data_IF_095881070593
#
_entry.id   IF_095881070593
#
_cell.length_a   1.000
_cell.length_b   1.000
_cell.length_c   1.000
_cell.angle_alpha   90.00
_cell.angle_beta   90.00
_cell.angle_gamma   90.00
#
_symmetry.space_group_name_H-M   'P 1'
#
loop_
_entity.id
_entity.type
_entity.pdbx_description
1 polymer ?
#
# COMPACT_ATOMS: atom_id res chain seq x y z
N UNK A 1 -4.16 8.74 -20.81
CA UNK A 1 -4.49 7.23 -20.47
C UNK A 1 -3.95 6.41 -19.59
N UNK A 2 -4.58 6.62 -18.44
CA UNK A 2 -3.76 6.24 -17.54
C UNK A 2 -4.65 5.31 -16.78
N UNK A 3 -3.99 4.20 -16.07
CA UNK A 3 -4.36 2.83 -15.80
C UNK A 3 -4.32 2.97 -14.08
N UNK A 4 -5.71 2.10 -13.75
CA UNK A 4 -5.42 1.73 -12.15
C UNK A 4 -5.44 0.07 -12.18
N UNK A 5 -5.98 -0.83 -10.85
CA UNK A 5 -5.97 -2.18 -11.34
C UNK A 5 -7.02 -2.75 -11.37
N UNK A 6 -8.24 -2.18 -11.56
CA UNK A 6 -9.49 -2.97 -12.14
C UNK A 6 -9.43 -2.49 -13.78
N UNK A 7 -8.41 -1.65 -14.34
CA UNK A 7 -8.80 -1.20 -15.55
C UNK A 7 -7.14 -1.62 -16.22
N UNK A 8 -6.46 -2.46 -16.01
CA UNK A 8 -5.51 -3.18 -16.47
C UNK A 8 -5.60 -4.04 -17.41
N UNK A 9 -4.78 -4.27 -18.52
CA UNK A 9 -4.91 -5.23 -19.26
C UNK A 9 -3.92 -6.31 -20.05
N UNK A 10 -3.99 -6.72 -20.06
CA UNK A 10 -2.99 -8.42 -20.50
C UNK A 10 -1.86 -8.01 -20.48
N UNK A 11 -1.08 -6.78 -21.77
CA UNK A 11 -0.36 -6.48 -22.40
C UNK A 11 0.57 -5.51 -21.02
N UNK A 12 0.10 -5.47 -20.02
CA UNK A 12 0.48 -4.39 -18.23
C UNK A 12 0.99 -5.32 -17.59
N UNK A 13 0.82 -6.98 -18.14
CA UNK A 13 1.48 -7.77 -17.00
C UNK A 13 2.20 -9.10 -17.71
N UNK A 14 3.34 -9.70 -17.04
CA UNK A 14 4.58 -10.37 -17.86
C UNK A 14 4.35 -11.99 -16.43
N UNK A 15 3.78 -13.20 -16.37
CA UNK A 15 3.99 -14.14 -15.81
C UNK A 15 4.48 -15.08 -15.60
N UNK A 16 6.08 -15.50 -15.23
CA UNK A 16 6.97 -16.14 -15.43
C UNK A 16 6.59 -16.92 -14.03
N UNK A 17 6.54 -18.06 -14.02
CA UNK A 17 5.81 -19.47 -13.11
C UNK A 17 4.92 -18.38 -11.74
N UNK A 18 5.52 -18.34 -10.63
CA UNK A 18 5.09 -17.57 -9.37
C UNK A 18 5.18 -16.03 -9.72
N UNK A 19 6.52 -15.36 -10.61
CA UNK A 19 6.00 -13.94 -10.78
C UNK A 19 5.91 -13.82 -11.72
N UNK A 20 5.21 -12.56 -10.97
CA UNK A 20 4.49 -11.44 -11.71
C UNK A 20 5.49 -9.70 -12.20
N UNK A 21 4.87 -9.66 -13.26
CA UNK A 21 5.66 -8.25 -13.58
C UNK A 21 4.51 -7.27 -14.12
N UNK A 22 4.62 -6.35 -13.30
CA UNK A 22 3.65 -5.36 -13.97
C UNK A 22 3.73 -4.44 -14.59
N UNK A 23 3.76 -3.47 -15.66
CA UNK A 23 4.40 -2.30 -16.39
C UNK A 23 2.97 -1.20 -17.10
N UNK A 24 2.56 -0.47 -16.26
CA UNK A 24 1.60 0.50 -17.06
C UNK A 24 2.17 1.86 -16.94
N UNK A 25 1.15 3.02 -17.34
CA UNK A 25 0.86 3.91 -16.83
C UNK A 25 -0.39 4.53 -15.84
N UNK A 26 0.22 4.58 -14.82
CA UNK A 26 -0.68 5.00 -13.32
C UNK A 26 -1.75 6.46 -13.71
N UNK A 27 -1.75 6.89 -12.59
CA UNK A 27 -2.46 8.23 -12.59
C UNK A 27 -1.75 9.62 -12.90
N UNK A 28 -1.86 10.71 -12.83
CA UNK A 28 -0.66 11.73 -13.75
C UNK A 28 0.20 10.88 -14.52
N UNK A 29 -0.19 10.39 -15.23
CA UNK A 29 1.03 9.79 -16.55
C UNK A 29 2.15 8.81 -15.93
N UNK A 30 2.13 8.75 -14.22
CA UNK A 30 3.64 8.15 -13.49
C UNK A 30 3.86 6.69 -13.75
N UNK A 31 4.67 6.41 -14.85
CA UNK A 31 4.68 4.79 -14.78
C UNK A 31 5.24 3.71 -13.49
N UNK A 32 4.70 2.58 -13.68
CA UNK A 32 4.73 2.01 -12.18
C UNK A 32 5.50 0.62 -13.47
N UNK A 33 5.79 0.09 -12.57
CA UNK A 33 6.62 -1.19 -12.66
C UNK A 33 7.14 -1.92 -11.00
N UNK A 34 5.98 -3.04 -11.34
CA UNK A 34 5.85 -3.53 -9.87
C UNK A 34 6.34 -5.22 -10.32
N UNK A 35 7.01 -5.94 -9.02
CA UNK A 35 7.54 -7.57 -9.06
C UNK A 35 6.74 -8.04 -7.80
N UNK A 36 6.01 -9.02 -8.44
CA UNK A 36 4.83 -9.61 -6.78
C UNK A 36 5.35 -11.10 -7.43
N UNK A 37 5.79 -11.67 -6.08
CA UNK A 37 6.10 -13.44 -6.23
C UNK A 37 5.13 -14.19 -5.36
N UNK A 38 4.10 -14.34 -6.17
CA UNK A 38 3.06 -15.20 -5.01
C UNK A 38 2.43 -16.40 -6.25
N UNK A 39 3.10 -17.39 -5.78
CA UNK A 39 2.04 -18.50 -6.72
C UNK A 39 0.69 -18.61 -7.18
N UNK A 40 0.05 -18.55 -5.75
CA UNK A 40 -1.37 -18.35 -5.91
C UNK A 40 -1.96 -17.27 -6.55
N UNK A 41 -1.35 -15.82 -6.45
CA UNK A 41 -1.48 -15.19 -6.81
C UNK A 41 -1.57 -15.24 -8.69
N UNK A 42 -0.32 -15.71 -9.19
CA UNK A 42 0.22 -15.84 -10.36
C UNK A 42 -1.13 -16.87 -11.43
N UNK A 43 -1.32 -17.69 -10.67
CA UNK A 43 -2.74 -18.78 -10.87
C UNK A 43 -3.91 -17.92 -10.86
N UNK A 44 -4.06 -17.10 -10.11
CA UNK A 44 -5.47 -16.41 -10.11
C UNK A 44 -5.37 -15.69 -11.23
N UNK A 45 -4.24 -14.88 -11.71
CA UNK A 45 -3.52 -13.49 -12.45
C UNK A 45 -3.78 -14.20 -13.64
N UNK A 46 -3.09 -15.35 -14.40
CA UNK A 46 -2.71 -16.30 -15.55
C UNK A 46 -4.08 -16.72 -15.82
N UNK A 47 -5.43 -17.07 -14.69
CA UNK A 47 -6.47 -17.72 -15.13
C UNK A 47 -7.17 -16.57 -16.02
N UNK A 48 -7.10 -15.54 -15.55
CA UNK A 48 -7.91 -13.99 -15.97
C UNK A 48 -7.83 -13.73 -17.08
N UNK A 49 -5.94 -14.30 -16.91
CA UNK A 49 -5.37 -13.24 -18.34
C UNK A 49 -5.90 -14.34 -19.63
N UNK A 50 -5.94 -15.72 -19.56
CA UNK A 50 -6.32 -16.71 -20.83
C UNK A 50 -7.85 -16.63 -21.13
N UNK A 51 -8.99 -15.48 -20.46
CA UNK A 51 -9.96 -14.99 -20.74
C UNK A 51 -10.07 -14.58 -22.04
N UNK A 52 -10.95 -14.14 -22.97
CA UNK A 52 -10.26 -13.31 -24.30
C UNK A 52 -11.30 -12.10 -24.35
N UNK A 53 -10.09 -11.19 -24.35
CA UNK A 53 -10.23 -10.36 -24.40
C UNK A 53 -9.35 -9.01 -24.38
N UNK A 54 -9.14 -8.02 -23.83
CA UNK A 54 -8.08 -6.89 -23.63
C UNK A 54 -8.35 -6.75 -22.11
N UNK A 55 -8.51 -6.78 -20.62
CA UNK A 55 -9.18 -6.32 -20.13
C UNK A 55 -8.68 -7.69 -18.85
N UNK A 56 -7.75 -7.37 -17.96
CA UNK A 56 -6.80 -8.24 -17.08
C UNK A 56 -7.59 -9.00 -16.14
N UNK A 57 -8.49 -8.06 -15.52
CA UNK A 57 -9.56 -8.94 -14.16
C UNK A 57 -10.92 -8.97 -15.04
N UNK A 58 -11.50 -10.07 -15.60
CA UNK A 58 -12.79 -10.10 -16.02
C UNK A 58 -12.85 -11.36 -15.91
N UNK A 59 -14.48 -11.97 -15.19
CA UNK A 59 -14.76 -12.84 -15.26
C UNK A 59 -15.65 -13.92 -16.34
N UNK A 60 -16.40 -15.00 -16.38
CA UNK A 60 -17.78 -15.37 -16.72
C UNK A 60 -18.59 -15.29 -15.68
N UNK A 61 -19.89 -14.74 -15.72
CA UNK A 61 -21.12 -14.91 -15.27
C UNK A 61 -21.54 -16.22 -15.58
N UNK A 62 -22.91 -16.27 -14.83
CA UNK A 62 -23.84 -17.33 -15.25
C UNK A 62 -24.03 -17.62 -16.40
N UNK A 63 -24.14 -17.14 -17.17
CA UNK A 63 -24.85 -16.60 -18.93
C UNK A 63 -23.47 -17.59 -19.71
N UNK A 64 -22.67 -17.60 -18.95
CA UNK A 64 -21.23 -17.70 -19.73
C UNK A 64 -20.11 -16.41 -20.22
N UNK A 65 -21.43 -15.12 -20.08
CA UNK A 65 -20.68 -13.47 -20.68
C UNK A 65 -19.62 -13.61 -19.82
N UNK A 66 -18.68 -12.50 -20.77
CA UNK A 66 -17.89 -12.16 -20.30
C UNK A 66 -18.02 -10.78 -19.47
N UNK A 67 -17.96 -10.70 -18.10
CA UNK A 67 -17.83 -9.54 -17.05
C UNK A 67 -16.63 -8.52 -16.52
N UNK A 68 -16.05 -7.31 -16.99
CA UNK A 68 -14.86 -6.54 -16.01
C UNK A 68 -15.18 -6.61 -14.85
N UNK A 69 -14.56 -7.30 -13.95
CA UNK A 69 -14.21 -6.30 -12.74
C UNK A 69 -14.19 -5.04 -12.48
N UNK A 70 -15.10 -4.44 -11.82
CA UNK A 70 -15.17 -3.04 -11.89
C UNK A 70 -14.68 -2.35 -10.48
N UNK A 71 -13.98 -1.37 -10.16
CA UNK A 71 -13.89 -0.73 -8.70
C UNK A 71 -14.69 -0.79 -7.81
N UNK A 72 -16.15 -0.60 -8.29
CA UNK A 72 -17.48 -0.18 -7.33
C UNK A 72 -17.51 -1.67 -6.92
N UNK A 73 -17.44 -2.85 -7.71
CA UNK A 73 -17.29 -3.50 -7.25
C UNK A 73 -16.42 -4.38 -6.20
N UNK A 74 -15.20 -3.94 -6.34
CA UNK A 74 -14.27 -4.07 -5.42
C UNK A 74 -14.24 -3.58 -4.00
N UNK A 75 -14.80 -1.99 -4.37
CA UNK A 75 -14.86 -1.54 -2.96
C UNK A 75 -16.44 -2.12 -2.58
N UNK A 76 -17.20 -2.54 -3.05
CA UNK A 76 -18.42 -3.10 -2.57
C UNK A 76 -17.57 -4.33 -1.13
N UNK A 77 -17.11 -5.44 -2.13
CA UNK A 77 -16.50 -6.40 -1.82
C UNK A 77 -15.76 -6.46 -0.36
N UNK A 78 -14.72 -5.02 -0.51
CA UNK A 78 -14.11 -4.83 1.04
C UNK A 78 -15.25 -4.01 1.76
N UNK A 79 -16.14 -3.43 1.32
CA UNK A 79 -17.29 -3.24 2.60
C UNK A 79 -17.79 -4.24 3.16
N UNK A 80 -18.10 -4.91 2.54
CA UNK A 80 -18.66 -6.34 3.12
C UNK A 80 -18.25 -7.56 3.94
N UNK A 81 -16.75 -7.64 3.58
CA UNK A 81 -15.73 -8.26 4.37
C UNK A 81 -14.90 -7.45 5.78
N UNK A 82 -14.64 -6.19 5.49
CA UNK A 82 -14.42 -5.34 6.45
C UNK A 82 -14.48 -4.18 7.20
N UNK A 83 -16.06 -4.01 6.64
CA UNK A 83 -16.72 -3.15 7.48
C UNK A 83 -17.09 -1.89 6.50
N UNK A 84 -18.06 -1.41 6.77
CA UNK A 84 -18.77 0.03 5.97
C UNK A 84 -18.01 1.00 5.63
N UNK A 85 -16.85 1.34 6.30
CA UNK A 85 -15.94 2.02 7.11
C UNK A 85 -14.75 1.80 5.94
N UNK A 86 -14.26 0.79 5.59
CA UNK A 86 -13.30 0.42 4.60
C UNK A 86 -13.35 0.49 3.12
N UNK A 87 -12.02 0.96 2.80
CA UNK A 87 -12.25 0.49 1.27
C UNK A 87 -11.08 0.48 0.28
N UNK A 88 -10.72 0.47 -0.57
CA UNK A 88 -9.42 0.33 -1.71
C UNK A 88 -8.12 1.27 -0.84
N UNK A 89 -8.81 2.56 -0.70
CA UNK A 89 -7.65 3.20 -0.25
C UNK A 89 -7.07 2.97 1.25
N UNK A 90 -7.65 2.20 2.14
CA UNK A 90 -7.01 1.31 3.13
C UNK A 90 -6.08 1.37 3.55
N UNK A 91 -5.48 0.26 2.34
CA UNK A 91 -4.29 -0.68 2.39
C UNK A 91 -3.10 0.24 2.06
N UNK A 92 -3.34 1.18 1.06
CA UNK A 92 -2.37 2.37 0.69
C UNK A 92 -1.96 3.06 2.04
N UNK A 93 -3.11 4.20 2.89
CA UNK A 93 -2.67 4.59 4.02
C UNK A 93 -2.29 3.49 5.03
N UNK A 94 -2.06 2.43 5.08
CA UNK A 94 -1.59 1.58 6.32
C UNK A 94 -0.60 0.88 5.43
N UNK A 95 -0.59 1.26 3.84
CA UNK A 95 1.16 0.77 3.88
C UNK A 95 2.22 1.90 3.86
N UNK A 96 1.49 3.02 3.78
CA UNK A 96 1.98 4.53 3.46
C UNK A 96 2.16 4.32 5.41
N UNK A 97 1.97 4.25 5.87
CA UNK A 97 1.76 4.65 7.31
C UNK A 97 3.12 3.86 8.12
N UNK A 98 3.06 2.42 7.61
CA UNK A 98 4.16 1.47 7.94
C UNK A 98 5.49 2.07 7.44
N UNK A 99 5.72 2.06 5.75
CA UNK A 99 6.87 2.95 5.15
C UNK A 99 7.14 3.88 5.85
N UNK A 100 6.68 5.00 6.44
CA UNK A 100 6.81 6.12 6.88
C UNK A 100 7.53 5.87 8.37
N UNK A 101 6.72 5.04 9.42
CA UNK A 101 7.21 4.61 10.66
C UNK A 101 8.46 3.78 10.68
N UNK A 102 8.65 3.07 9.07
CA UNK A 102 10.14 2.39 9.11
C UNK A 102 10.87 3.72 9.20
N UNK A 103 10.87 4.61 7.87
CA UNK A 103 11.78 5.44 7.17
C UNK A 103 11.84 6.72 8.66
N UNK A 104 11.04 6.89 8.88
CA UNK A 104 11.66 7.84 10.64
C UNK A 104 12.00 7.32 11.38
N UNK A 105 11.43 5.94 11.71
CA UNK A 105 12.44 5.16 13.05
C UNK A 105 13.81 5.45 12.72
N UNK A 106 14.38 5.43 11.77
CA UNK A 106 15.96 5.41 10.78
C UNK A 106 16.48 6.55 11.08
N UNK A 107 15.75 7.18 10.99
CA UNK A 107 16.21 8.55 10.65
C UNK A 107 16.25 8.81 11.77
N UNK A 108 18.13 9.71 12.23
CA UNK A 108 17.84 10.44 13.37
C UNK A 108 17.47 11.93 13.21
N UNK A 109 17.16 12.61 14.20
CA UNK A 109 16.72 13.75 14.27
C UNK A 109 17.79 14.84 14.63
N UNK A 110 18.12 16.49 13.89
CA UNK A 110 19.00 17.56 14.27
C UNK A 110 18.32 18.13 15.17
N UNK A 111 18.76 18.79 15.88
CA UNK A 111 18.54 19.49 16.73
C UNK A 111 17.77 20.70 16.51
N UNK A 112 18.30 21.38 15.24
CA UNK A 112 17.70 22.35 13.97
C UNK A 112 16.10 21.81 14.21
N UNK A 113 15.26 22.83 14.32
CA UNK A 113 13.68 22.96 13.73
C UNK A 113 13.60 23.01 11.91
N UNK A 114 14.47 23.83 11.52
CA UNK A 114 14.69 23.91 10.34
C UNK A 114 15.18 22.79 9.56
N UNK A 115 16.27 22.37 10.16
CA UNK A 115 16.84 20.79 9.54
C UNK A 115 15.55 19.82 9.46
N UNK A 116 15.04 19.53 10.75
CA UNK A 116 13.81 18.36 11.10
C UNK A 116 12.95 18.56 9.72
N UNK A 117 12.99 19.82 9.79
CA UNK A 117 11.46 20.13 8.58
C UNK A 117 11.81 19.29 7.22
N UNK A 118 13.07 20.11 7.24
CA UNK A 118 14.21 19.36 5.47
C UNK A 118 14.08 17.95 5.59
N UNK A 119 14.82 17.45 6.79
CA UNK A 119 14.65 16.02 6.61
C UNK A 119 13.28 15.21 6.87
N UNK A 120 12.28 15.74 7.87
CA UNK A 120 10.94 15.66 7.18
C UNK A 120 9.97 15.23 6.01
N UNK A 121 10.70 17.05 5.19
CA UNK A 121 10.09 16.60 3.96
C UNK A 121 10.65 15.62 2.90
N UNK A 122 11.51 15.51 2.79
CA UNK A 122 12.45 14.44 2.17
C UNK A 122 12.14 13.05 2.40
N UNK A 123 11.50 12.31 3.78
CA UNK A 123 11.32 11.15 3.75
C UNK A 123 10.37 11.11 3.56
N UNK A 124 8.98 12.29 3.52
CA UNK A 124 7.27 12.13 2.81
C UNK A 124 8.30 12.26 1.63
N UNK A 125 8.96 12.62 0.54
CA UNK A 125 8.85 12.07 -0.45
C UNK A 125 9.49 10.82 -1.24
N UNK A 126 10.03 10.15 -0.10
CA UNK A 126 10.25 8.66 -0.55
C UNK A 126 8.85 8.05 -0.46
N UNK A 127 7.94 8.41 0.83
CA UNK A 127 6.86 7.73 0.70
C UNK A 127 5.90 8.17 -0.60
N UNK A 128 5.80 9.12 -0.70
CA UNK A 128 5.27 9.78 -1.90
C UNK A 128 5.80 9.09 -3.31
N UNK A 129 6.87 8.88 -3.68
CA UNK A 129 7.82 8.22 -4.76
C UNK A 129 6.94 6.48 -4.79
N UNK A 130 6.89 5.95 -3.74
CA UNK A 130 6.33 4.76 -3.18
C UNK A 130 5.05 4.74 -3.63
N UNK A 131 4.53 5.48 -3.26
CA UNK A 131 2.93 5.20 -3.47
C UNK A 131 2.62 6.18 -4.76
N UNK A 132 3.08 6.74 -5.28
CA UNK A 132 2.87 7.70 -6.42
C UNK A 132 1.33 8.67 -6.48
N UNK A 133 2.20 9.24 -5.37
CA UNK A 133 1.37 10.50 -5.05
C UNK A 133 2.26 12.20 -4.58
N UNK A 134 1.87 12.94 -4.54
CA UNK A 134 2.35 13.82 -4.25
C UNK A 134 2.69 14.28 -2.30
N UNK A 135 3.65 14.80 -2.21
CA UNK A 135 4.65 14.88 -0.66
C UNK A 135 3.03 15.85 0.55
N UNK A 136 2.25 16.81 -0.31
CA UNK A 136 1.43 17.07 0.35
C UNK A 136 0.42 15.96 0.77
N UNK A 137 -0.24 15.39 -0.41
CA UNK A 137 -1.16 14.25 -0.43
C UNK A 137 -0.81 12.83 0.36
N UNK A 138 0.54 12.72 0.28
CA UNK A 138 1.18 11.11 1.01
C UNK A 138 1.07 12.27 2.71
N UNK A 139 1.24 13.34 3.02
CA UNK A 139 1.21 14.00 4.66
C UNK A 139 -0.98 14.30 5.05
N UNK A 140 -0.94 14.60 4.26
CA UNK A 140 -2.63 14.72 4.66
C UNK A 140 -3.64 13.52 4.36
N UNK A 141 -3.69 12.14 3.99
CA UNK A 141 -4.14 11.41 3.43
C UNK A 141 -3.83 9.95 3.67
N UNK A 142 -2.36 9.82 3.52
CA UNK A 142 -1.84 8.25 3.56
C UNK A 142 -1.13 7.96 4.40
N UNK A 143 -0.16 8.98 5.51
CA UNK A 143 0.31 8.83 6.39
C UNK A 143 -0.45 9.14 7.86
N UNK A 144 -0.36 8.26 9.04
CA UNK A 144 -1.03 8.44 10.03
C UNK A 144 -0.14 9.43 10.95
N UNK A 145 -0.55 10.24 11.42
CA UNK A 145 0.05 11.63 12.16
C UNK A 145 0.74 11.41 13.15
N UNK A 146 0.55 10.52 13.91
CA UNK A 146 0.93 9.94 15.13
C UNK A 146 2.74 9.99 14.84
N UNK A 147 3.18 9.28 13.06
CA UNK A 147 4.06 8.99 12.87
C UNK A 147 5.25 10.30 13.21
N UNK A 148 4.92 11.63 12.18
CA UNK A 148 4.86 12.79 12.43
C UNK A 148 5.51 13.21 13.66
N UNK A 149 3.94 13.25 15.15
CA UNK A 149 4.20 13.84 16.20
C UNK A 149 5.32 13.21 16.86
N UNK A 150 5.37 11.34 16.88
CA UNK A 150 6.63 11.06 17.83
C UNK A 150 7.77 11.04 17.63
N UNK A 151 8.02 11.03 15.56
CA UNK A 151 9.61 11.39 15.69
C UNK A 151 9.67 12.68 15.86
N UNK A 152 8.86 13.95 15.29
CA UNK A 152 8.98 15.20 16.13
C UNK A 152 9.34 15.58 17.20
N UNK A 153 8.76 14.58 18.05
CA UNK A 153 8.58 14.53 19.53
C UNK A 153 10.17 13.98 20.08
N UNK A 154 11.10 13.11 19.42
CA UNK A 154 12.33 12.17 19.38
C UNK A 154 11.60 10.97 20.06
N UNK A 155 10.89 10.64 19.95
CA UNK A 155 9.82 8.92 20.62
C UNK A 155 9.83 8.31 19.92
N UNK A 156 9.64 8.47 18.51
CA UNK A 156 9.39 7.20 18.11
C UNK A 156 10.09 5.93 17.53
N UNK A 157 11.27 6.03 17.64
CA UNK A 157 12.72 4.88 17.84
C UNK A 157 12.35 3.81 18.78
N UNK A 158 12.56 4.97 20.36
CA UNK A 158 12.47 4.20 21.61
C UNK A 158 10.96 3.15 22.07
N UNK A 159 9.91 4.11 21.21
CA UNK A 159 8.33 3.49 21.01
C UNK A 159 8.02 2.18 20.35
N UNK A 160 8.77 2.65 19.43
CA UNK A 160 8.11 1.06 18.42
C UNK A 160 9.79 0.41 18.80
N UNK A 161 10.68 0.25 19.22
CA UNK A 161 11.73 -0.69 19.86
C UNK A 161 10.84 -1.33 20.94
N UNK A 162 10.50 -0.51 22.14
CA UNK A 162 9.60 -1.15 23.19
C UNK A 162 8.59 -1.95 22.72
N UNK A 163 7.74 -1.44 21.15
CA UNK A 163 6.25 -2.01 20.84
C UNK A 163 7.04 -3.65 20.21
N UNK A 164 8.21 -3.79 19.75
CA UNK A 164 9.00 -4.70 19.22
C UNK A 164 9.18 -5.99 20.56
N UNK A 165 9.52 -4.91 22.28
CA UNK A 165 9.52 -6.06 22.76
C UNK A 165 8.58 -7.30 23.08
N UNK A 166 7.36 -6.70 22.76
CA UNK A 166 6.32 -7.50 22.85
C UNK A 166 6.01 -8.12 21.47
N UNK A 167 6.55 -8.72 20.99
CA UNK A 167 6.69 -9.40 19.65
C UNK A 167 5.37 -11.04 19.78
N UNK A 168 4.63 -10.62 19.70
CA UNK A 168 3.36 -11.47 19.26
C UNK A 168 3.05 -11.75 17.90
N UNK A 169 3.33 -12.93 17.11
CA UNK A 169 2.36 -12.94 16.30
C UNK A 169 1.06 -12.68 16.00
N UNK A 170 0.55 -12.14 15.00
CA UNK A 170 -0.84 -11.32 14.72
C UNK A 170 -0.92 -12.33 13.38
N UNK A 171 -1.67 -13.16 13.64
CA UNK A 171 -2.55 -13.57 12.22
C UNK A 171 -2.79 -13.15 10.84
N UNK A 172 -2.57 -13.42 9.84
CA UNK A 172 -2.60 -12.61 8.89
C UNK A 172 -1.76 -11.32 8.61
N UNK A 173 -1.10 -10.83 9.61
CA UNK A 173 0.00 -9.32 9.58
C UNK A 173 1.51 -10.23 9.53
N UNK A 174 2.25 -9.35 8.60
CA UNK A 174 4.09 -9.42 8.59
C UNK A 174 4.37 -8.99 9.72
N UNK A 175 5.35 -9.01 10.46
CA UNK A 175 6.13 -8.57 11.43
C UNK A 175 6.61 -6.92 11.33
N UNK A 176 6.16 -6.67 10.41
CA UNK A 176 6.57 -4.84 10.06
C UNK A 176 4.62 -4.27 10.59
N UNK A 177 4.23 -5.02 9.75
CA UNK A 177 2.35 -5.13 9.94
C UNK A 177 2.05 -4.75 11.56
N UNK A 178 2.69 -5.88 12.21
CA UNK A 178 1.83 -6.17 13.50
C UNK A 178 3.05 -5.61 14.74
N UNK A 179 4.45 -5.13 14.13
CA UNK A 179 5.24 -3.63 15.36
C UNK A 179 4.46 -2.64 14.93
N UNK A 180 4.14 -2.02 13.61
CA UNK A 180 3.41 -0.68 13.67
C UNK A 180 1.86 -0.51 13.96
N UNK A 181 1.42 -1.49 14.06
CA UNK A 181 0.34 -1.96 14.95
C UNK A 181 -0.26 -2.00 16.16
N UNK A 182 0.78 -2.95 17.08
CA UNK A 182 1.06 -2.38 18.59
C UNK A 182 1.84 -1.17 18.44
N UNK A 183 2.61 -0.19 17.82
CA UNK A 183 3.04 0.95 18.12
C UNK A 183 1.67 2.00 18.63
N UNK A 184 0.90 1.60 17.17
CA UNK A 184 -0.19 2.30 16.93
C UNK A 184 -0.92 2.63 18.65
N UNK A 185 -1.60 1.21 18.52
CA UNK A 185 -2.31 0.85 19.86
C UNK A 185 -1.21 1.43 21.49
N UNK A 186 -0.32 1.45 21.19
CA UNK A 186 0.02 2.15 22.26
C UNK A 186 -0.17 3.34 22.57
N UNK A 187 -0.59 4.43 21.59
CA UNK A 187 -0.41 5.80 21.84
C UNK A 187 -1.91 6.10 21.51
N UNK A 188 -3.12 5.20 22.20
CA UNK A 188 -4.52 5.06 22.03
C UNK A 188 -5.06 5.34 20.28
N UNK A 189 -4.81 4.74 19.31
CA UNK A 189 -5.48 4.54 17.72
C UNK A 189 -5.98 3.24 17.80
#
# INVERSE_FOLDING_TARGET
>A
NSFGLTTLRDRHVDINGSSLRFAFKGKSGKEWKLKLVDRRIARIVRGAQDLPGQKLFQYLDDDGSRRPIRSDEVNRYIRETAGADFSSKHFRTWGGTIHAASLFAQTERSESRAQQKRVMNGLIDKVAERLGNTRAICRRCYIHPQVFDAWSEGRLLSEIADANKRKRSIPGLDDEEALVLRWLKAQGS
#
